data_IF_086047837874
#
_entry.id   IF_086047837874
#
_cell.length_a   1.000
_cell.length_b   1.000
_cell.length_c   1.000
_cell.angle_alpha   90.00
_cell.angle_beta   90.00
_cell.angle_gamma   90.00
#
_symmetry.space_group_name_H-M   'P 1'
#
loop_
_entity.id
_entity.type
_entity.pdbx_description
1 polymer ?
#
# COMPACT_ATOMS: atom_id res chain seq x y z
N UNK A 1 -16.49 18.36 -5.72
CA UNK A 1 -15.76 17.06 -5.78
C UNK A 1 -15.68 16.78 -7.28
N UNK A 2 -14.41 17.13 -7.86
CA UNK A 2 -13.56 17.36 -8.93
C UNK A 2 -13.73 16.01 -9.50
N UNK A 3 -14.15 15.73 -10.68
CA UNK A 3 -14.42 14.64 -11.82
C UNK A 3 -12.75 13.81 -12.07
N UNK A 4 -11.67 14.81 -11.99
CA UNK A 4 -10.18 14.56 -12.09
C UNK A 4 -9.43 14.12 -10.71
N UNK A 5 -10.11 14.60 -9.95
CA UNK A 5 -9.28 13.75 -8.49
C UNK A 5 -10.21 12.26 -8.71
N UNK A 6 -10.92 12.14 -8.82
CA UNK A 6 -11.75 10.93 -8.91
C UNK A 6 -11.19 10.24 -10.56
N UNK A 7 -10.52 10.41 -11.36
CA UNK A 7 -9.81 9.80 -12.45
C UNK A 7 -8.48 9.87 -12.31
N UNK A 8 -7.68 10.39 -11.25
CA UNK A 8 -6.28 10.17 -10.76
C UNK A 8 -6.44 9.00 -9.82
N UNK A 9 -7.31 9.45 -9.13
CA UNK A 9 -7.41 7.48 -8.27
C UNK A 9 -7.65 6.62 -8.48
N UNK A 10 -8.59 6.63 -9.71
CA UNK A 10 -8.66 5.43 -10.43
C UNK A 10 -7.65 4.69 -10.88
N UNK A 11 -6.56 5.65 -11.61
CA UNK A 11 -5.87 5.28 -12.29
C UNK A 11 -4.85 4.56 -11.10
N UNK A 12 -4.29 5.29 -10.21
CA UNK A 12 -3.67 5.23 -8.92
C UNK A 12 -4.13 3.40 -8.56
N UNK A 13 -5.22 3.13 -8.82
CA UNK A 13 -6.00 1.74 -8.04
C UNK A 13 -5.54 0.62 -9.33
N UNK A 14 -5.81 1.34 -10.52
CA UNK A 14 -4.74 0.31 -11.81
C UNK A 14 -3.54 0.10 -11.70
N UNK A 15 -2.69 1.39 -11.77
CA UNK A 15 -1.52 0.65 -11.50
C UNK A 15 -1.11 0.08 -10.51
N UNK A 16 -1.36 -0.08 -9.58
CA UNK A 16 -1.08 -1.18 -8.05
C UNK A 16 -1.57 -2.51 -8.59
N UNK A 17 -2.95 -2.72 -8.74
CA UNK A 17 -3.62 -4.06 -9.79
C UNK A 17 -2.83 -4.58 -10.61
N UNK A 18 -2.24 -3.47 -11.91
CA UNK A 18 -1.62 -3.99 -12.60
C UNK A 18 -0.36 -4.71 -12.04
N UNK A 19 0.61 -4.26 -11.34
CA UNK A 19 1.57 -4.49 -10.78
C UNK A 19 1.28 -5.92 -9.81
N UNK A 20 -0.07 -6.40 -9.77
CA UNK A 20 -0.44 -7.44 -9.03
C UNK A 20 -0.63 -7.23 -7.37
N UNK A 21 -1.00 -5.98 -6.65
CA UNK A 21 -1.08 -5.91 -5.88
C UNK A 21 -2.57 -6.17 -5.96
N UNK A 22 -3.47 -6.71 -4.55
CA UNK A 22 -4.81 -6.58 -4.09
C UNK A 22 -5.28 -5.89 -3.47
N UNK A 23 -5.68 -4.76 -4.02
CA UNK A 23 -6.47 -3.27 -3.20
C UNK A 23 -7.00 -3.57 -2.66
N UNK A 24 -7.15 -3.59 -1.07
CA UNK A 24 -8.10 -3.52 0.05
C UNK A 24 -8.80 -2.94 0.36
N UNK A 25 -8.29 -1.51 0.35
CA UNK A 25 -8.69 -0.35 1.49
C UNK A 25 -8.25 0.97 0.48
N UNK A 26 -9.15 1.70 0.28
CA UNK A 26 -8.65 3.32 -0.32
C UNK A 26 -9.52 4.24 0.42
N UNK A 27 -8.97 4.93 1.11
CA UNK A 27 -10.03 6.54 1.62
C UNK A 27 -9.16 7.89 0.72
N UNK A 28 -10.02 8.36 0.66
CA UNK A 28 -9.88 10.04 -0.12
C UNK A 28 -9.93 10.48 1.14
N UNK A 29 -9.22 11.75 1.31
CA UNK A 29 -9.36 13.19 2.28
C UNK A 29 -8.71 14.38 1.22
N UNK A 30 -10.07 15.08 0.72
CA UNK A 30 -9.44 16.23 0.52
C UNK A 30 -9.57 17.77 1.77
N UNK A 31 -8.13 17.82 1.65
CA UNK A 31 -7.50 18.39 3.09
C UNK A 31 -7.63 19.64 2.59
N UNK A 32 -8.49 20.88 3.27
CA UNK A 32 -9.03 21.82 2.79
C UNK A 32 -8.49 22.62 3.80
N UNK A 33 -6.94 23.18 4.00
CA UNK A 33 -6.60 23.84 4.84
C UNK A 33 -7.04 24.97 4.84
N UNK A 34 -7.20 25.35 6.75
CA UNK A 34 -8.01 26.70 6.98
C UNK A 34 -6.59 27.49 6.89
N UNK A 35 -5.38 27.23 6.73
CA UNK A 35 -3.87 27.92 7.37
C UNK A 35 -3.13 28.19 6.04
N UNK A 36 -3.51 27.78 4.87
CA UNK A 36 -3.05 27.84 3.65
C UNK A 36 -3.85 29.01 2.53
N UNK A 37 -3.39 30.01 3.02
CA UNK A 37 -3.61 31.15 1.99
C UNK A 37 -3.24 30.80 -0.07
N UNK A 38 -3.32 29.29 -0.54
CA UNK A 38 -2.91 28.91 -1.83
C UNK A 38 -4.54 28.40 -1.97
N UNK A 39 -4.90 29.26 -2.94
CA UNK A 39 -6.01 28.67 -3.88
C UNK A 39 -6.22 27.06 -4.38
N UNK A 40 -5.14 26.28 -3.99
CA UNK A 40 -5.02 24.98 -4.58
C UNK A 40 -5.62 23.86 -3.79
N UNK A 41 -6.18 23.22 -4.26
CA UNK A 41 -7.17 22.10 -3.70
C UNK A 41 -5.85 20.92 -3.52
N UNK A 42 -5.79 20.64 -2.22
CA UNK A 42 -5.04 19.00 -2.41
C UNK A 42 -5.64 17.85 -1.82
N UNK A 43 -5.71 16.86 -2.45
CA UNK A 43 -6.36 15.52 -2.37
C UNK A 43 -5.12 15.03 -1.62
N UNK A 44 -5.18 14.30 -0.12
CA UNK A 44 -4.57 13.07 -0.04
C UNK A 44 -5.64 11.90 -0.60
N UNK A 45 -4.80 10.51 -0.93
CA UNK A 45 -5.20 9.52 -1.06
C UNK A 45 -4.81 8.29 -0.53
N UNK A 46 -5.06 8.02 0.39
CA UNK A 46 -4.52 6.67 1.58
C UNK A 46 -5.18 5.33 0.41
N UNK A 47 -3.92 4.13 0.06
CA UNK A 47 -4.18 2.84 -0.33
C UNK A 47 -3.80 1.90 0.57
N UNK A 48 -4.46 0.95 1.20
CA UNK A 48 -4.08 -0.27 1.34
C UNK A 48 -4.17 -1.44 0.47
N UNK A 49 -3.28 -2.37 -0.25
CA UNK A 49 -2.77 -3.24 -0.85
C UNK A 49 -2.44 -4.42 -0.07
N UNK A 50 -2.39 -5.41 -0.96
CA UNK A 50 -1.83 -6.99 -0.28
C UNK A 50 -1.24 -7.85 -1.73
N UNK A 51 0.18 -8.03 -1.35
CA UNK A 51 0.71 -8.63 -2.52
C UNK A 51 1.32 -10.32 -1.68
N UNK A 52 0.69 -11.46 -1.98
CA UNK A 52 1.39 -13.03 -1.47
C UNK A 52 2.86 -13.01 -2.01
N UNK A 53 3.73 -13.01 -1.33
CA UNK A 53 5.44 -13.29 -2.15
C UNK A 53 5.34 -15.08 -1.90
N UNK A 54 5.38 -15.93 -2.67
CA UNK A 54 6.06 -16.77 -2.85
C UNK A 54 7.21 -17.10 -1.63
N UNK A 55 6.69 -18.22 -0.35
CA UNK A 55 7.57 -18.80 0.09
C UNK A 55 7.91 -20.22 -0.23
N UNK A 56 9.30 -19.97 -0.95
CA UNK A 56 9.99 -20.98 -1.74
C UNK A 56 9.77 -21.44 -3.33
N UNK A 57 10.75 -21.02 -3.96
CA UNK A 57 11.30 -21.98 -4.68
C UNK A 57 12.71 -21.98 -4.49
N UNK A 58 13.52 -22.81 -3.78
CA UNK A 58 14.64 -22.68 -3.74
C UNK A 58 15.83 -22.53 -1.85
N UNK A 59 15.16 -23.26 -1.41
CA UNK A 59 16.13 -24.00 -0.52
C UNK A 59 16.39 -25.25 0.52
N UNK A 60 16.39 -26.05 -0.53
CA UNK A 60 16.91 -27.10 0.28
C UNK A 60 18.07 -27.14 1.46
N UNK A 61 17.83 -27.14 2.63
CA UNK A 61 18.75 -27.17 3.59
C UNK A 61 18.36 -27.22 5.02
N UNK A 62 18.38 -28.10 5.69
CA UNK A 62 18.04 -28.50 7.02
C UNK A 62 19.10 -27.31 8.17
N UNK A 63 18.22 -26.69 8.98
CA UNK A 63 18.60 -25.83 9.97
C UNK A 63 18.14 -26.41 11.04
N UNK A 64 19.21 -27.44 11.29
CA UNK A 64 19.19 -28.03 12.37
C UNK A 64 19.00 -27.37 13.69
N UNK A 65 18.89 -27.76 14.90
CA UNK A 65 18.56 -26.77 16.06
C UNK A 65 19.42 -26.49 17.42
N UNK A 66 19.98 -25.67 16.51
CA UNK A 66 20.95 -25.26 17.42
C UNK A 66 20.60 -23.64 17.75
N UNK A 67 19.42 -23.40 18.29
CA UNK A 67 19.19 -21.98 19.03
C UNK A 67 19.67 -22.12 20.88
N UNK A 68 21.24 -21.25 20.59
CA UNK A 68 21.18 -21.23 22.26
C UNK A 68 20.70 -20.17 23.18
N UNK A 69 19.27 -19.96 22.80
CA UNK A 69 18.72 -19.00 24.08
C UNK A 69 17.76 -19.41 24.16
N UNK A 70 17.11 -21.08 24.31
CA UNK A 70 16.24 -21.89 24.76
C UNK A 70 16.75 -22.01 26.01
N UNK A 71 16.74 -21.49 27.14
CA UNK A 71 16.34 -21.84 28.47
C UNK A 71 15.84 -22.33 29.08
N UNK A 72 15.72 -24.07 29.49
CA UNK A 72 15.44 -24.99 30.02
C UNK A 72 14.95 -24.51 31.70
#
# INVERSE_FOLDING_TARGET
MDDDMLADQRKLVELIEADGWDVTDLEISAYDSPWTDEDDPEATVTITARKPYSSGEGNDGEADDENPYRVS
#
